data_IF_490977258935
#
_entry.id   IF_490977258935
#
_cell.length_a   1.000
_cell.length_b   1.000
_cell.length_c   1.000
_cell.angle_alpha   90.00
_cell.angle_beta   90.00
_cell.angle_gamma   90.00
#
_symmetry.space_group_name_H-M   'P 1'
#
loop_
_entity.id
_entity.type
_entity.pdbx_description
1 polymer ?
#
# COMPACT_ATOMS: atom_id res chain seq x y z
N UNK A 1 -69.54 -16.38 25.86
CA UNK A 1 -69.20 -17.52 24.64
C UNK A 1 -67.38 -17.17 24.41
N UNK A 2 -67.05 -18.16 24.68
CA UNK A 2 -65.46 -18.28 24.65
C UNK A 2 -64.32 -18.02 23.52
N UNK A 3 -63.81 -17.36 23.72
CA UNK A 3 -62.08 -17.67 23.00
C UNK A 3 -61.18 -17.08 23.70
N UNK A 4 -59.71 -17.11 23.96
CA UNK A 4 -58.67 -17.01 23.95
C UNK A 4 -58.26 -15.51 23.19
N UNK A 5 -57.21 -15.09 23.38
CA UNK A 5 -55.95 -14.97 23.71
C UNK A 5 -54.78 -14.70 23.37
N UNK A 6 -54.36 -13.53 23.70
CA UNK A 6 -52.59 -13.19 23.41
C UNK A 6 -52.36 -11.52 24.19
N UNK A 7 -51.61 -11.81 25.22
CA UNK A 7 -51.01 -10.92 25.95
C UNK A 7 -49.76 -9.97 24.93
N UNK A 8 -50.44 -8.76 24.33
CA UNK A 8 -49.09 -8.01 23.66
C UNK A 8 -48.26 -6.95 24.61
N UNK A 9 -46.97 -7.17 24.84
CA UNK A 9 -46.39 -6.32 25.76
C UNK A 9 -46.48 -5.19 24.85
N UNK A 10 -46.60 -3.44 25.67
CA UNK A 10 -46.30 -2.81 24.79
C UNK A 10 -44.50 -2.34 25.42
N UNK A 11 -43.93 -1.55 23.78
CA UNK A 11 -42.87 -1.03 23.83
C UNK A 11 -42.87 0.49 24.27
N UNK A 12 -42.23 1.33 24.73
CA UNK A 12 -42.20 2.32 25.24
C UNK A 12 -40.56 3.22 24.38
N UNK A 13 -41.24 4.27 24.06
CA UNK A 13 -40.10 5.43 23.24
C UNK A 13 -39.30 5.61 24.30
N UNK A 14 -38.07 6.40 23.36
CA UNK A 14 -36.83 7.53 24.21
C UNK A 14 -37.32 8.20 24.82
N UNK A 15 -36.13 9.03 25.23
CA UNK A 15 -34.87 8.99 24.71
C UNK A 15 -34.46 10.08 26.24
N UNK A 16 -33.11 9.64 26.31
CA UNK A 16 -31.87 10.41 26.26
C UNK A 16 -30.49 10.13 26.70
N UNK A 17 -29.79 10.29 25.81
CA UNK A 17 -28.40 10.83 26.29
C UNK A 17 -27.00 10.24 26.49
N UNK A 18 -26.17 10.41 25.81
CA UNK A 18 -24.77 10.00 26.06
C UNK A 18 -23.88 8.94 26.26
N UNK A 19 -23.46 8.43 24.87
CA UNK A 19 -22.09 7.78 24.61
C UNK A 19 -21.80 7.79 23.26
N UNK A 20 -20.85 8.37 22.43
CA UNK A 20 -19.89 8.26 21.57
C UNK A 20 -19.25 6.64 21.62
N UNK A 21 -19.45 6.27 20.45
CA UNK A 21 -18.57 5.18 20.39
C UNK A 21 -17.51 5.47 19.58
N UNK A 22 -15.82 5.46 19.43
CA UNK A 22 -14.95 5.18 18.42
C UNK A 22 -14.85 3.93 17.37
N UNK A 23 -14.96 4.92 16.01
CA UNK A 23 -15.19 3.92 15.10
C UNK A 23 -13.72 4.25 14.51
N UNK A 24 -12.42 4.15 14.76
CA UNK A 24 -10.95 3.90 14.82
C UNK A 24 -10.14 2.79 15.29
N UNK A 25 -10.39 1.54 14.64
CA UNK A 25 -9.20 0.86 14.50
C UNK A 25 -9.70 -0.25 13.77
N UNK A 26 -10.34 -0.38 12.22
CA UNK A 26 -10.70 -1.80 11.54
C UNK A 26 -9.96 -1.37 10.38
N UNK A 27 -8.97 -0.98 9.93
CA UNK A 27 -8.90 -0.49 8.22
C UNK A 27 -7.03 -0.76 8.48
N UNK A 28 -6.38 -1.69 8.82
CA UNK A 28 -5.58 -2.99 8.84
C UNK A 28 -5.20 -4.19 8.59
N UNK A 29 -6.52 -5.12 8.49
CA UNK A 29 -6.51 -6.21 8.28
C UNK A 29 -6.64 -7.11 7.37
N UNK A 30 -7.66 -6.35 6.37
CA UNK A 30 -7.87 -7.20 5.10
C UNK A 30 -6.59 -6.62 3.99
N UNK A 31 -5.36 -6.83 4.26
CA UNK A 31 -4.36 -6.56 3.15
C UNK A 31 -3.69 -7.19 3.50
N UNK A 32 -3.76 -8.37 4.61
CA UNK A 32 -2.85 -9.83 4.82
C UNK A 32 -3.51 -10.93 4.89
N UNK A 33 -4.69 -11.01 3.90
CA UNK A 33 -5.76 -11.96 3.84
C UNK A 33 -5.37 -12.69 2.43
N UNK A 34 -4.72 -12.03 1.36
CA UNK A 34 -4.68 -12.22 0.24
C UNK A 34 -3.12 -13.11 0.07
N UNK A 35 -2.23 -13.08 1.23
CA UNK A 35 -1.29 -13.34 1.23
C UNK A 35 -1.25 -15.45 1.89
N UNK A 36 -2.49 -15.76 2.11
CA UNK A 36 -2.58 -17.11 2.61
C UNK A 36 -3.52 -17.82 1.43
N UNK A 37 -3.93 -17.39 0.67
CA UNK A 37 -4.14 -18.42 -0.79
C UNK A 37 -3.64 -18.93 -1.65
N UNK A 38 -2.38 -18.49 -1.66
CA UNK A 38 -0.96 -18.95 -2.41
C UNK A 38 0.04 -19.80 -1.65
N UNK A 39 -0.21 -20.86 -1.15
CA UNK A 39 0.96 -21.24 -0.25
C UNK A 39 2.23 -21.85 -1.98
N UNK A 40 2.92 -21.33 -2.54
CA UNK A 40 4.17 -21.57 -3.07
C UNK A 40 4.86 -20.58 -3.93
N UNK A 41 5.34 -19.83 -3.17
CA UNK A 41 6.61 -18.45 -3.50
C UNK A 41 7.65 -18.34 -2.08
N UNK A 42 7.18 -18.47 -0.83
CA UNK A 42 7.89 -17.62 -0.09
C UNK A 42 9.42 -18.04 0.21
N UNK A 43 9.46 -19.60 -0.25
CA UNK A 43 10.45 -20.28 -0.12
C UNK A 43 11.09 -20.24 -1.56
N UNK A 44 10.85 -19.54 -2.57
CA UNK A 44 11.42 -19.15 -3.65
C UNK A 44 11.83 -18.21 -3.84
N UNK A 45 11.53 -17.16 -3.49
CA UNK A 45 12.03 -16.23 -2.89
C UNK A 45 13.05 -15.82 -2.31
N UNK A 46 13.34 -16.28 -0.64
CA UNK A 46 14.42 -17.22 -0.16
C UNK A 46 15.63 -17.78 -0.65
N UNK A 47 15.22 -18.48 -1.51
CA UNK A 47 15.82 -19.79 -2.63
C UNK A 47 17.03 -18.43 -3.87
N UNK A 48 16.04 -17.15 -3.80
CA UNK A 48 16.21 -16.47 -4.74
C UNK A 48 17.41 -15.61 -4.74
N UNK A 49 16.79 -15.23 -3.27
CA UNK A 49 17.84 -14.24 -2.38
C UNK A 49 19.52 -14.79 -2.22
N UNK A 50 19.18 -16.12 -1.61
CA UNK A 50 20.34 -17.08 -1.47
C UNK A 50 21.23 -17.66 -2.81
N UNK A 51 20.24 -17.50 -3.72
CA UNK A 51 21.35 -17.83 -5.20
C UNK A 51 21.70 -16.22 -5.61
N UNK A 52 20.88 -15.26 -5.81
CA UNK A 52 21.72 -13.99 -6.09
C UNK A 52 23.37 -13.23 -5.14
N UNK A 53 22.64 -13.96 -3.92
CA UNK A 53 24.33 -13.50 -2.73
C UNK A 53 25.56 -14.56 -3.36
N UNK A 54 24.77 -15.85 -3.33
CA UNK A 54 25.86 -16.89 -3.19
C UNK A 54 26.87 -16.23 -5.23
N UNK A 55 26.16 -16.08 -6.41
CA UNK A 55 26.18 -15.45 -7.57
C UNK A 55 27.15 -14.70 -7.23
N UNK A 56 26.38 -12.98 -6.25
CA UNK A 56 27.39 -12.40 -6.39
C UNK A 56 28.60 -12.40 -5.59
N UNK A 57 28.54 -13.51 -4.26
CA UNK A 57 30.26 -14.11 -3.75
C UNK A 57 31.07 -14.71 -4.99
N UNK A 58 30.30 -15.82 -5.72
CA UNK A 58 31.02 -16.57 -6.77
C UNK A 58 32.09 -15.19 -7.68
N UNK A 59 31.54 -14.47 -8.01
CA UNK A 59 31.73 -13.46 -8.94
C UNK A 59 32.55 -12.56 -8.46
N UNK A 60 32.63 -12.39 -7.02
CA UNK A 60 33.54 -11.77 -6.26
C UNK A 60 34.93 -12.55 -6.14
N UNK A 61 34.74 -13.88 -5.75
CA UNK A 61 35.93 -14.98 -5.83
C UNK A 61 36.50 -15.31 -7.07
N UNK A 62 35.72 -14.71 -8.47
CA UNK A 62 36.36 -14.93 -9.69
C UNK A 62 37.01 -13.73 -10.17
N UNK A 63 36.76 -12.65 -9.70
CA UNK A 63 37.49 -11.09 -10.08
C UNK A 63 38.65 -11.18 -8.69
N UNK A 64 38.54 -11.61 -7.55
CA UNK A 64 39.79 -11.85 -6.99
C UNK A 64 41.34 -12.93 -7.58
N UNK A 65 40.77 -14.20 -7.65
CA UNK A 65 41.27 -14.90 -8.41
C UNK A 65 41.55 -13.99 -10.16
N UNK A 66 40.71 -13.54 -10.93
CA UNK A 66 41.63 -12.89 -11.99
C UNK A 66 42.46 -11.95 -11.77
N UNK A 67 42.36 -11.12 -10.43
CA UNK A 67 43.74 -9.59 -10.28
C UNK A 67 44.26 -10.25 -9.49
N UNK A 68 44.32 -11.65 -9.11
CA UNK A 68 46.22 -12.58 -8.34
C UNK A 68 46.65 -12.76 -9.50
N UNK A 69 46.13 -13.93 -10.74
CA UNK A 69 46.43 -13.99 -12.13
C UNK A 69 47.02 -12.93 -12.85
N UNK A 70 46.41 -11.58 -13.03
CA UNK A 70 47.38 -10.29 -13.12
C UNK A 70 48.39 -9.75 -12.90
N UNK A 71 48.28 -10.00 -11.53
CA UNK A 71 49.09 -9.54 -10.79
C UNK A 71 50.58 -10.25 -10.69
N UNK A 72 50.06 -11.76 -10.84
CA UNK A 72 51.67 -12.64 -11.07
C UNK A 72 51.97 -12.84 -12.67
N UNK A 73 50.95 -12.78 -13.57
CA UNK A 73 51.43 -12.17 -14.73
C UNK A 73 52.53 -10.95 -14.67
N UNK A 74 52.02 -9.62 -13.78
CA UNK A 74 53.00 -9.00 -13.61
C UNK A 74 54.04 -9.06 -13.52
N UNK A 75 53.98 -9.65 -12.31
CA UNK A 75 55.25 -10.15 -11.39
C UNK A 75 56.15 -11.22 -12.54
N UNK A 76 55.89 -11.90 -13.51
CA UNK A 76 56.74 -12.44 -14.15
C UNK A 76 56.66 -11.74 -15.26
N UNK A 77 56.25 -10.37 -15.86
CA UNK A 77 56.84 -10.03 -16.72
C UNK A 77 58.05 -8.67 -16.04
N UNK A 78 57.53 -8.24 -14.84
CA UNK A 78 58.97 -7.37 -14.45
C UNK A 78 60.41 -8.11 -13.70
N UNK A 79 60.20 -9.59 -14.06
CA UNK A 79 61.48 -10.65 -13.75
C UNK A 79 61.73 -11.03 -14.45
N UNK A 80 61.10 -10.44 -15.71
CA UNK A 80 61.18 -10.93 -17.17
C UNK A 80 62.78 -10.21 -17.92
N UNK A 81 62.17 -8.54 -16.84
CA UNK A 81 62.66 -7.30 -17.19
C UNK A 81 63.73 -7.36 -16.80
N UNK A 82 63.94 -7.76 -15.04
CA UNK A 82 65.18 -7.93 -14.73
C UNK A 82 66.14 -8.26 -14.71
N UNK A 83 65.98 -9.65 -15.55
CA UNK A 83 67.40 -10.80 -15.85
C UNK A 83 67.67 -9.92 -17.68
N UNK A 84 67.45 -8.63 -17.89
CA UNK A 84 68.49 -7.88 -18.84
C UNK A 84 70.00 -7.39 -18.57
N UNK A 85 70.47 -8.73 -18.59
CA UNK A 85 72.60 -8.35 -18.62
C UNK A 85 72.74 -8.13 -20.19
N UNK A 86 73.51 -7.39 -20.06
CA UNK A 86 73.95 -6.59 -20.76
C UNK A 86 75.08 -6.86 -22.38
N UNK A 87 74.10 -7.07 -23.26
CA UNK A 87 75.02 -7.33 -24.68
C UNK A 87 74.60 -6.10 -25.90
N UNK A 88 75.38 -5.37 -25.99
CA UNK A 88 75.52 -4.63 -26.98
C UNK A 88 75.09 -4.99 -28.33
N UNK A 89 74.61 -3.93 -29.17
CA UNK A 89 74.74 -4.32 -30.24
C UNK A 89 74.03 -3.18 -31.33
N UNK A 90 75.29 -2.66 -31.54
CA UNK A 90 75.16 -1.32 -32.22
C UNK A 90 74.48 -1.60 -34.13
N UNK A 91 73.49 -0.87 -34.17
CA UNK A 91 72.98 -0.16 -35.62
C UNK A 91 73.41 -1.27 -36.77
N UNK A 92 72.77 -1.60 -38.47
CA UNK A 92 72.57 -0.86 -38.68
C UNK A 92 71.58 -1.22 -40.35
N UNK A 93 70.86 -0.45 -40.55
CA UNK A 93 69.74 -0.75 -41.45
C UNK A 93 70.23 -1.22 -43.24
N UNK A 94 69.52 -2.26 -43.72
CA UNK A 94 69.81 -1.66 -45.19
C UNK A 94 69.43 -3.54 -46.20
N UNK A 95 67.99 -2.89 -46.73
CA UNK A 95 67.70 -3.42 -47.97
C UNK A 95 67.76 -5.02 -48.19
N UNK A 96 66.06 -4.92 -49.24
CA UNK A 96 66.24 -6.69 -49.46
C UNK A 96 67.05 -6.00 -51.35
N UNK A 97 66.98 -7.68 -51.48
CA UNK A 97 67.38 -8.02 -52.80
C UNK A 97 67.60 -9.54 -52.74
N UNK A 98 66.39 -10.20 -53.13
CA UNK A 98 66.31 -11.35 -54.46
C UNK A 98 67.16 -10.98 -55.36
N UNK A 99 68.21 -12.05 -55.94
CA UNK A 99 68.23 -12.40 -56.54
C UNK A 99 69.50 -14.01 -56.96
N UNK A 100 68.66 -15.09 -57.73
CA UNK A 100 68.87 -16.23 -58.45
C UNK A 100 70.23 -16.21 -58.86
N UNK A 101 71.00 -17.42 -58.32
CA UNK A 101 71.48 -17.85 -58.90
C UNK A 101 72.34 -19.43 -58.96
N UNK A 102 71.69 -19.82 -60.05
CA UNK A 102 71.95 -21.34 -60.42
C UNK A 102 72.99 -21.71 -61.25
N UNK A 103 73.81 -22.93 -60.79
CA UNK A 103 74.97 -23.47 -61.40
C UNK A 103 76.38 -22.03 -61.80
N UNK A 104 77.15 -23.03 -60.76
CA UNK A 104 78.70 -23.22 -61.28
C UNK A 104 78.92 -24.18 -60.71
N UNK A 105 79.92 -25.39 -61.80
CA UNK A 105 80.24 -26.11 -61.53
C UNK A 105 81.66 -25.75 -61.44
N UNK A 106 82.43 -26.83 -60.33
CA UNK A 106 83.58 -26.76 -60.13
C UNK A 106 84.97 -25.62 -59.85
N UNK A 107 85.23 -25.55 -59.06
CA UNK A 107 86.53 -24.87 -58.53
C UNK A 107 87.57 -25.97 -57.37
N UNK A 108 87.04 -27.25 -57.12
CA UNK A 108 87.37 -27.85 -56.16
C UNK A 108 88.80 -29.22 -56.74
N UNK A 109 88.60 -29.16 -58.32
CA UNK A 109 89.25 -30.16 -58.67
C UNK A 109 90.73 -29.51 -58.86
N UNK A 110 90.60 -27.76 -59.08
CA UNK A 110 92.33 -27.80 -58.94
C UNK A 110 92.98 -27.64 -58.05
N UNK A 111 92.55 -27.07 -56.93
CA UNK A 111 93.16 -26.86 -55.70
C UNK A 111 93.69 -27.92 -55.13
N UNK A 112 92.99 -29.46 -55.61
CA UNK A 112 93.96 -30.64 -55.34
C UNK A 112 94.67 -30.98 -55.45
N UNK A 113 95.02 -30.87 -57.18
CA UNK A 113 95.96 -30.80 -57.67
C UNK A 113 97.31 -30.23 -57.66
N UNK A 114 96.83 -29.18 -57.20
CA UNK A 114 97.91 -28.06 -56.70
C UNK A 114 98.61 -28.74 -55.57
N UNK A 115 98.38 -28.51 -53.93
CA UNK A 115 98.08 -29.43 -53.15
C UNK A 115 98.99 -30.72 -52.81
N UNK A 116 98.48 -31.53 -54.29
CA UNK A 116 99.31 -32.45 -53.96
C UNK A 116 100.15 -32.32 -54.90
N UNK A 117 100.53 -31.88 -55.70
CA UNK A 117 101.85 -31.01 -56.34
C UNK A 117 103.05 -30.50 -55.69
N UNK A 118 102.39 -29.56 -54.55
CA UNK A 118 103.58 -28.94 -53.56
C UNK A 118 104.24 -29.65 -52.56
N UNK A 119 102.96 -30.85 -52.04
CA UNK A 119 103.27 -31.41 -51.01
C UNK A 119 104.28 -32.90 -51.50
N UNK A 120 104.76 -32.84 -52.60
CA UNK A 120 105.87 -33.84 -53.84
C UNK A 120 106.95 -32.98 -53.47
N UNK A 121 107.30 -31.96 -53.52
CA UNK A 121 108.71 -31.19 -53.46
C UNK A 121 109.12 -31.01 -52.15
N UNK A 122 108.09 -30.33 -50.86
CA UNK A 122 108.54 -30.55 -49.27
C UNK A 122 109.09 -31.42 -48.82
N UNK A 123 108.20 -32.51 -49.39
CA UNK A 123 108.98 -34.15 -48.67
C UNK A 123 110.26 -34.50 -48.79
N UNK A 124 111.00 -33.51 -50.02
CA UNK A 124 112.13 -34.01 -50.43
C UNK A 124 113.02 -33.40 -49.02
N UNK A 125 112.94 -32.47 -48.44
CA UNK A 125 114.12 -31.67 -48.02
C UNK A 125 113.93 -32.28 -46.38
N UNK A 126 112.70 -32.80 -45.93
CA UNK A 126 112.60 -33.42 -44.82
C UNK A 126 113.16 -35.03 -44.95
N UNK A 127 112.92 -35.54 -45.96
CA UNK A 127 113.65 -37.13 -46.16
C UNK A 127 115.01 -36.84 -46.65
N UNK A 128 115.30 -35.75 -47.17
CA UNK A 128 117.14 -35.46 -47.30
C UNK A 128 117.68 -35.66 -45.66
N UNK A 129 117.22 -34.88 -44.97
CA UNK A 129 117.25 -34.54 -43.41
C UNK A 129 117.65 -36.07 -42.61
N UNK A 130 116.19 -36.87 -43.13
CA UNK A 130 115.80 -37.68 -42.50
C UNK A 130 116.90 -39.51 -42.47
N UNK A 131 117.53 -39.03 -44.26
CA UNK A 131 118.21 -39.73 -45.03
C UNK A 131 119.63 -39.46 -44.53
N UNK A 132 120.21 -38.30 -44.34
CA UNK A 132 121.26 -38.14 -43.87
C UNK A 132 121.49 -38.47 -42.39
N UNK A 133 120.44 -38.28 -41.13
CA UNK A 133 120.25 -38.60 -40.27
C UNK A 133 120.50 -40.33 -39.49
N UNK A 134 119.75 -40.81 -40.59
CA UNK A 134 119.69 -41.94 -40.59
C UNK A 134 120.89 -42.92 -40.98
N UNK A 135 121.74 -42.22 -42.10
CA UNK A 135 123.19 -42.68 -43.20
C UNK A 135 123.99 -42.22 -41.60
N UNK A 136 124.11 -41.44 -40.61
CA UNK A 136 124.79 -40.71 -39.42
C UNK A 136 124.63 -41.93 -38.97
N UNK A 137 123.36 -42.38 -38.40
CA UNK A 137 122.65 -43.54 -36.94
C UNK A 137 123.60 -44.67 -37.56
N UNK A 138 123.32 -45.29 -38.62
CA UNK A 138 124.06 -46.62 -39.22
C UNK A 138 125.43 -46.44 -39.40
N UNK A 139 125.99 -45.52 -39.61
CA UNK A 139 127.34 -44.79 -39.68
C UNK A 139 127.85 -44.90 -37.90
N UNK A 140 127.38 -44.25 -36.90
CA UNK A 140 127.93 -44.54 -35.85
C UNK A 140 127.30 -45.64 -35.16
N UNK A 141 126.54 -46.25 -35.35
CA UNK A 141 126.51 -47.94 -34.83
C UNK A 141 127.29 -48.39 -35.86
N UNK A 142 127.87 -48.55 -36.72
CA UNK A 142 129.31 -49.52 -37.30
C UNK A 142 130.09 -49.53 -36.67
N UNK A 143 130.59 -47.84 -36.24
CA UNK A 143 131.75 -47.76 -35.87
C UNK A 143 131.76 -48.25 -34.18
N UNK A 144 130.57 -47.55 -33.98
CA UNK A 144 130.10 -48.49 -31.80
C UNK A 144 130.64 -50.07 -32.47
N UNK A 145 130.03 -50.63 -33.16
CA UNK A 145 130.15 -52.26 -33.20
C UNK A 145 131.22 -52.75 -33.88
N UNK A 146 132.39 -51.92 -34.95
CA UNK A 146 134.02 -52.45 -34.96
C UNK A 146 134.64 -51.82 -33.61
N UNK A 147 134.71 -50.87 -32.89
CA UNK A 147 135.32 -50.35 -32.04
C UNK A 147 134.85 -51.47 -30.41
N UNK A 148 133.38 -52.04 -30.29
CA UNK A 148 133.42 -53.09 -29.29
C UNK A 148 133.98 -54.32 -29.72
N UNK A 149 133.96 -54.74 -31.09
CA UNK A 149 134.58 -56.11 -31.32
C UNK A 149 135.63 -56.09 -31.68
N UNK A 150 136.83 -55.03 -31.59
CA UNK A 150 138.04 -54.79 -31.66
C UNK A 150 138.50 -54.59 -29.99
N UNK A 151 137.53 -53.70 -28.90
CA UNK A 151 137.98 -53.80 -27.69
C UNK A 151 137.87 -54.76 -27.12
N UNK A 152 136.49 -55.83 -27.15
CA UNK A 152 136.22 -56.84 -26.38
C UNK A 152 135.14 -57.88 -27.12
N UNK A 153 135.48 -58.14 -28.47
CA UNK A 153 134.92 -59.46 -29.01
C UNK A 153 133.52 -59.44 -29.22
N UNK A 154 132.78 -58.33 -28.73
CA UNK A 154 131.53 -59.04 -28.70
C UNK A 154 130.69 -57.36 -29.27
N UNK A 155 129.54 -58.31 -29.97
CA UNK A 155 128.62 -57.08 -30.61
C UNK A 155 127.62 -56.63 -29.94
N UNK A 156 127.49 -56.05 -28.90
CA UNK A 156 126.22 -55.82 -28.14
C UNK A 156 125.64 -54.25 -28.75
N UNK A 157 126.66 -53.33 -28.86
CA UNK A 157 125.75 -52.48 -29.74
C UNK A 157 125.16 -52.09 -30.82
N UNK A 158 124.78 -53.65 -31.24
CA UNK A 158 124.20 -53.42 -32.56
C UNK A 158 122.86 -54.38 -32.08
N UNK A 159 123.18 -55.00 -30.90
CA UNK A 159 121.51 -55.31 -30.45
C UNK A 159 120.86 -54.50 -29.56
N UNK A 160 121.40 -53.33 -28.46
CA UNK A 160 120.90 -52.43 -28.54
C UNK A 160 120.48 -51.30 -29.43
N UNK A 161 121.14 -51.44 -30.39
CA UNK A 161 120.51 -50.41 -31.34
C UNK A 161 119.75 -51.23 -32.35
N UNK A 162 119.16 -52.37 -32.64
CA UNK A 162 118.00 -52.62 -33.03
C UNK A 162 116.87 -53.24 -32.28
N UNK A 163 117.51 -53.09 -30.33
CA UNK A 163 116.40 -53.15 -29.63
C UNK A 163 115.73 -51.61 -29.99
N UNK A 164 116.14 -50.63 -29.32
CA UNK A 164 116.19 -49.38 -29.57
C UNK A 164 115.08 -48.92 -30.52
N UNK A 165 115.34 -49.60 -32.07
CA UNK A 165 114.24 -49.52 -33.56
C UNK A 165 113.68 -50.39 -33.10
N UNK A 166 113.30 -51.47 -32.32
CA UNK A 166 112.18 -52.37 -32.39
C UNK A 166 111.51 -51.78 -31.28
N UNK A 167 111.90 -50.86 -30.44
CA UNK A 167 111.39 -50.03 -29.81
C UNK A 167 110.54 -49.12 -30.05
N UNK A 168 111.00 -48.80 -30.76
CA UNK A 168 110.25 -46.99 -31.59
C UNK A 168 109.57 -47.29 -32.59
N UNK A 169 109.81 -48.88 -33.35
CA UNK A 169 108.94 -49.39 -34.25
C UNK A 169 107.39 -49.49 -33.51
N UNK A 170 107.46 -49.89 -32.38
CA UNK A 170 106.33 -51.11 -31.15
C UNK A 170 105.63 -49.29 -30.99
N UNK A 171 106.21 -48.64 -30.61
CA UNK A 171 105.62 -47.48 -29.67
C UNK A 171 105.18 -46.60 -31.20
N UNK A 172 105.32 -46.62 -32.32
CA UNK A 172 104.98 -46.20 -33.60
C UNK A 172 103.58 -46.81 -34.04
N UNK A 173 103.59 -47.94 -33.98
CA UNK A 173 102.50 -49.25 -33.79
C UNK A 173 101.47 -49.20 -32.64
N UNK A 174 101.75 -48.62 -31.35
CA UNK A 174 101.09 -48.50 -30.27
C UNK A 174 100.33 -46.52 -30.52
N UNK A 175 101.00 -46.13 -31.51
CA UNK A 175 100.03 -44.69 -31.65
C UNK A 175 99.43 -44.81 -32.94
N UNK A 176 99.99 -45.80 -33.62
CA UNK A 176 99.19 -45.36 -34.42
C UNK A 176 97.69 -46.40 -34.20
N UNK A 177 97.54 -47.72 -33.67
CA UNK A 177 96.36 -48.12 -33.36
C UNK A 177 95.69 -47.27 -32.33
N UNK A 178 96.16 -46.60 -31.42
CA UNK A 178 95.26 -45.60 -30.43
C UNK A 178 94.59 -44.53 -31.52
N UNK A 179 95.36 -44.09 -32.18
CA UNK A 179 94.58 -43.16 -33.21
C UNK A 179 94.14 -43.25 -34.09
N UNK A 180 93.99 -44.84 -34.68
CA UNK A 180 92.93 -45.18 -35.48
C UNK A 180 91.20 -46.08 -34.34
N UNK A 181 91.89 -45.99 -32.68
CA UNK A 181 90.52 -45.79 -31.80
C UNK A 181 89.89 -44.94 -31.89
N UNK A 182 90.62 -43.99 -31.60
CA UNK A 182 90.31 -41.96 -31.37
C UNK A 182 89.31 -41.94 -32.66
N UNK A 183 89.72 -42.62 -33.82
CA UNK A 183 89.15 -41.95 -34.76
C UNK A 183 88.00 -42.74 -34.75
N UNK A 184 87.81 -43.65 -34.57
CA UNK A 184 86.79 -44.73 -34.45
C UNK A 184 85.36 -43.85 -33.67
N UNK A 185 86.06 -44.01 -31.92
CA UNK A 185 85.46 -43.35 -30.86
C UNK A 185 85.14 -41.90 -31.19
N UNK A 186 85.42 -41.08 -31.58
CA UNK A 186 85.15 -39.90 -32.72
C UNK A 186 84.13 -40.14 -33.86
N UNK A 187 83.91 -40.84 -34.41
CA UNK A 187 83.17 -41.45 -35.76
C UNK A 187 81.97 -41.61 -34.81
N UNK A 188 81.97 -42.65 -33.90
CA UNK A 188 80.57 -43.24 -32.97
C UNK A 188 79.91 -42.26 -32.25
N UNK A 189 80.57 -41.00 -31.63
CA UNK A 189 80.34 -39.97 -31.23
C UNK A 189 79.72 -38.67 -31.84
N UNK A 190 80.46 -38.16 -33.27
CA UNK A 190 79.74 -37.60 -34.23
C UNK A 190 78.33 -37.87 -34.58
N UNK A 191 78.15 -39.68 -34.72
CA UNK A 191 77.09 -40.20 -35.00
C UNK A 191 75.95 -40.31 -34.32
N UNK A 192 76.65 -40.37 -32.54
CA UNK A 192 75.53 -40.47 -31.69
C UNK A 192 74.78 -38.75 -31.43
N UNK A 193 75.60 -37.70 -32.13
CA UNK A 193 75.37 -36.21 -31.52
C UNK A 193 74.58 -36.17 -33.10
N UNK A 194 74.87 -36.64 -34.01
CA UNK A 194 73.75 -36.40 -35.18
C UNK A 194 72.23 -37.11 -34.68
N UNK A 195 72.35 -38.71 -34.40
CA UNK A 195 70.81 -39.30 -34.06
C UNK A 195 70.62 -38.25 -32.90
N UNK A 196 70.78 -37.65 -31.98
CA UNK A 196 70.18 -37.35 -31.02
C UNK A 196 69.80 -35.91 -31.25
N UNK A 197 70.29 -35.16 -32.15
CA UNK A 197 69.66 -34.32 -32.91
C UNK A 197 68.61 -34.48 -33.94
N UNK A 198 68.66 -35.57 -34.60
CA UNK A 198 67.27 -35.87 -34.99
C UNK A 198 66.30 -36.16 -34.14
N UNK A 199 66.59 -36.87 -33.11
CA UNK A 199 65.52 -37.02 -32.39
C UNK A 199 64.87 -36.50 -31.78
N UNK A 200 65.83 -35.13 -31.39
CA UNK A 200 65.30 -33.70 -30.61
C UNK A 200 64.55 -32.99 -31.48
N UNK A 201 64.71 -32.94 -32.82
CA UNK A 201 63.93 -32.53 -34.02
C UNK A 201 62.82 -32.67 -34.13
N UNK A 202 62.61 -34.10 -34.27
CA UNK A 202 61.27 -34.79 -33.86
C UNK A 202 59.78 -35.06 -33.38
N UNK A 203 61.09 -34.70 -31.78
CA UNK A 203 60.44 -34.49 -30.56
C UNK A 203 59.54 -33.19 -30.69
N UNK A 204 60.47 -32.29 -31.40
CA UNK A 204 60.30 -30.54 -31.21
C UNK A 204 58.84 -30.65 -32.26
N UNK A 205 59.46 -31.45 -33.56
CA UNK A 205 57.82 -31.51 -34.13
C UNK A 205 56.49 -32.02 -33.69
N UNK A 206 56.70 -32.72 -33.08
CA UNK A 206 55.88 -33.58 -32.18
C UNK A 206 54.88 -33.32 -31.33
N UNK A 207 55.57 -31.85 -30.28
CA UNK A 207 55.26 -30.98 -29.28
C UNK A 207 55.02 -29.90 -30.32
N UNK A 208 55.44 -29.34 -31.48
CA UNK A 208 54.32 -28.48 -32.24
C UNK A 208 53.13 -28.82 -32.82
N UNK A 209 53.14 -30.04 -33.39
CA UNK A 209 51.59 -30.80 -33.71
C UNK A 209 50.67 -30.84 -32.65
N UNK A 210 50.81 -30.96 -31.50
CA UNK A 210 50.05 -31.27 -29.96
C UNK A 210 50.16 -29.74 -29.59
N UNK A 211 50.57 -28.83 -29.70
CA UNK A 211 50.22 -27.52 -29.05
C UNK A 211 49.23 -26.84 -30.57
N UNK A 212 49.56 -27.00 -31.80
CA UNK A 212 48.44 -26.57 -32.96
C UNK A 212 47.27 -27.58 -32.74
N UNK A 213 47.56 -28.61 -32.40
CA UNK A 213 45.90 -29.39 -32.52
C UNK A 213 45.08 -28.84 -30.51
N UNK A 214 45.86 -28.82 -29.97
CA UNK A 214 45.24 -27.89 -28.64
C UNK A 214 44.67 -26.77 -28.77
N UNK A 215 45.36 -25.61 -29.65
CA UNK A 215 44.86 -24.71 -30.10
C UNK A 215 44.12 -24.81 -30.89
N UNK A 216 43.85 -25.45 -31.57
CA UNK A 216 42.58 -25.73 -32.90
C UNK A 216 41.26 -26.62 -31.77
N UNK A 217 41.68 -27.25 -30.84
CA UNK A 217 40.51 -27.23 -29.80
C UNK A 217 39.65 -26.17 -28.67
N UNK A 218 40.86 -25.43 -28.35
CA UNK A 218 40.11 -24.34 -27.75
C UNK A 218 39.56 -23.44 -28.36
N UNK A 219 40.15 -23.02 -29.67
CA UNK A 219 39.53 -22.28 -30.38
C UNK A 219 37.96 -22.80 -30.74
N UNK A 220 38.09 -23.91 -30.84
CA UNK A 220 36.83 -24.90 -31.39
C UNK A 220 35.67 -24.52 -30.00
N UNK A 221 36.54 -25.06 -28.76
CA UNK A 221 35.24 -24.86 -27.55
C UNK A 221 34.71 -23.24 -27.87
N UNK A 222 35.91 -22.28 -27.46
CA UNK A 222 35.38 -20.99 -27.69
C UNK A 222 34.21 -20.36 -28.44
N UNK A 223 34.56 -20.65 -29.64
CA UNK A 223 33.30 -20.93 -30.78
C UNK A 223 32.34 -21.11 -30.54
N UNK A 224 32.24 -22.22 -30.05
CA UNK A 224 30.93 -23.50 -29.07
C UNK A 224 30.19 -22.68 -28.09
N UNK A 225 31.58 -22.29 -26.99
CA UNK A 225 30.59 -21.50 -26.22
C UNK A 225 30.23 -20.29 -26.33
N UNK A 226 30.93 -19.56 -26.99
CA UNK A 226 30.19 -18.10 -27.37
C UNK A 226 28.95 -17.69 -28.25
N UNK A 227 28.92 -19.07 -29.06
CA UNK A 227 27.06 -19.77 -30.04
C UNK A 227 26.86 -20.36 -28.52
N UNK A 228 26.43 -20.88 -28.03
CA UNK A 228 25.63 -21.55 -26.46
C UNK A 228 24.89 -19.76 -25.86
N UNK A 229 26.68 -19.32 -25.69
CA UNK A 229 25.75 -18.00 -24.97
C UNK A 229 24.78 -17.49 -25.70
N UNK A 230 25.23 -16.60 -26.74
CA UNK A 230 24.09 -16.28 -27.28
C UNK A 230 22.72 -16.81 -27.82
N UNK A 231 22.56 -18.17 -28.09
CA UNK A 231 21.62 -18.86 -27.88
C UNK A 231 20.97 -18.59 -26.46
N UNK A 232 21.38 -18.89 -25.73
CA UNK A 232 20.69 -19.20 -24.39
C UNK A 232 20.42 -17.29 -23.79
N UNK A 233 21.01 -16.39 -24.28
CA UNK A 233 20.84 -15.36 -23.79
C UNK A 233 19.67 -14.47 -24.63
N UNK A 234 19.47 -15.07 -26.33
CA UNK A 234 17.99 -14.47 -26.86
C UNK A 234 16.78 -15.57 -26.34
N UNK A 235 17.15 -16.58 -25.91
CA UNK A 235 15.95 -17.91 -25.09
C UNK A 235 15.28 -17.31 -23.72
N UNK A 236 16.27 -16.49 -22.75
CA UNK A 236 15.83 -15.91 -21.73
C UNK A 236 15.57 -14.58 -22.05
N UNK A 237 15.73 -13.95 -23.17
CA UNK A 237 15.42 -12.44 -23.64
C UNK A 237 13.76 -12.87 -24.08
N UNK A 238 13.82 -13.68 -24.20
CA UNK A 238 12.68 -13.86 -25.61
C UNK A 238 11.79 -14.40 -24.26
N UNK A 239 12.21 -15.36 -23.27
CA UNK A 239 11.19 -16.10 -22.40
C UNK A 239 10.50 -14.69 -21.21
N UNK A 240 12.31 -13.50 -21.27
CA UNK A 240 11.26 -12.70 -20.45
C UNK A 240 10.44 -11.36 -21.05
N UNK A 241 10.30 -11.58 -22.48
CA UNK A 241 9.26 -10.61 -23.39
C UNK A 241 7.69 -10.90 -23.49
N UNK A 242 8.13 -12.77 -23.13
CA UNK A 242 6.86 -13.53 -23.17
C UNK A 242 6.30 -13.31 -21.94
N UNK A 243 7.04 -13.62 -21.05
CA UNK A 243 6.31 -13.17 -19.73
C UNK A 243 5.55 -12.11 -19.50
N UNK A 244 6.59 -11.08 -20.00
CA UNK A 244 6.24 -9.79 -19.55
C UNK A 244 5.02 -9.14 -20.63
N UNK A 245 4.86 -9.54 -21.80
CA UNK A 245 3.51 -9.31 -22.64
C UNK A 245 2.22 -10.01 -21.92
N UNK A 246 2.18 -11.10 -21.42
CA UNK A 246 1.27 -12.14 -20.86
C UNK A 246 0.54 -11.27 -19.40
N UNK A 247 1.55 -10.91 -18.80
CA UNK A 247 1.35 -9.67 -17.41
C UNK A 247 0.98 -8.98 -18.23
N UNK A 248 1.67 -8.02 -18.64
CA UNK A 248 1.10 -6.24 -19.28
C UNK A 248 -0.36 -6.71 -20.02
N UNK A 249 -0.69 -7.11 -20.48
CA UNK A 249 -2.18 -7.95 -21.07
C UNK A 249 -3.05 -8.80 -20.35
N UNK A 250 -2.85 -9.23 -19.00
CA UNK A 250 -3.59 -9.58 -17.70
C UNK A 250 -4.02 -8.30 -17.13
N UNK A 251 -2.62 -7.53 -16.83
CA UNK A 251 -3.11 -5.97 -16.68
C UNK A 251 -3.70 -5.00 -16.99
N UNK A 252 -3.81 -5.04 -18.16
CA UNK A 252 -4.33 -4.31 -19.11
C UNK A 252 -6.23 -5.00 -19.29
N UNK A 253 -6.10 -6.12 -19.06
CA UNK A 253 -7.94 -6.62 -18.92
C UNK A 253 -8.29 -5.90 -17.99
N UNK A 254 -7.61 -6.41 -16.47
CA UNK A 254 -7.83 -6.12 -15.05
C UNK A 254 -8.67 -4.55 -15.24
N UNK A 255 -7.36 -3.25 -15.56
CA UNK A 255 -7.51 -1.64 -15.69
C UNK A 255 -8.26 -2.05 -16.35
N UNK A 256 -8.82 -2.18 -17.48
CA UNK A 256 -10.35 -1.87 -18.23
C UNK A 256 -11.26 -2.41 -17.36
N UNK A 257 -11.53 -3.41 -16.77
CA UNK A 257 -12.90 -3.88 -15.93
C UNK A 257 -13.00 -2.79 -14.79
N UNK A 258 -11.77 -2.37 -14.03
CA UNK A 258 -11.36 -1.49 -13.07
C UNK A 258 -12.34 -0.33 -13.60
N UNK A 259 -12.08 0.49 -14.57
CA UNK A 259 -12.32 1.76 -15.46
C UNK A 259 -14.14 1.26 -15.66
N UNK A 260 -14.39 0.14 -16.35
CA UNK A 260 -16.16 -0.28 -16.44
C UNK A 260 -16.63 -0.17 -15.03
N UNK A 261 -15.94 -0.76 -14.27
CA UNK A 261 -16.81 -1.26 -12.55
C UNK A 261 -16.71 0.54 -12.06
N UNK A 262 -15.80 1.55 -12.38
CA UNK A 262 -15.96 2.81 -12.28
C UNK A 262 -16.60 3.86 -13.04
N UNK A 263 -17.09 3.75 -14.20
CA UNK A 263 -18.32 3.74 -14.99
C UNK A 263 -19.48 3.47 -14.52
N UNK A 264 -19.50 2.23 -13.85
CA UNK A 264 -21.17 1.82 -13.34
C UNK A 264 -21.45 2.83 -12.49
N UNK A 265 -20.20 2.76 -11.41
CA UNK A 265 -20.68 3.34 -10.35
C UNK A 265 -21.11 4.39 -10.25
N UNK A 266 -20.39 5.18 -11.20
CA UNK A 266 -20.78 6.68 -11.21
C UNK A 266 -21.99 6.95 -11.77
N UNK A 267 -22.53 5.92 -13.08
CA UNK A 267 -23.96 5.52 -13.35
C UNK A 267 -24.98 5.44 -12.50
N UNK A 268 -24.22 4.89 -11.67
CA UNK A 268 -24.93 4.00 -10.26
C UNK A 268 -25.46 5.25 -9.58
N UNK A 269 -24.31 6.01 -9.07
CA UNK A 269 -24.46 7.31 -8.03
C UNK A 269 -25.83 8.48 -8.78
N UNK A 270 -25.37 8.74 -9.95
CA UNK A 270 -25.92 10.00 -10.64
C UNK A 270 -27.28 9.45 -10.79
N UNK A 271 -27.68 8.25 -11.10
CA UNK A 271 -29.27 7.55 -10.81
C UNK A 271 -29.61 8.22 -9.44
N UNK A 272 -29.21 7.16 -8.57
CA UNK A 272 -29.36 7.47 -7.37
C UNK A 272 -29.68 8.99 -6.71
N UNK A 273 -29.09 9.69 -7.22
CA UNK A 273 -29.76 11.34 -6.84
C UNK A 273 -30.46 12.01 -7.51
N UNK A 274 -30.37 11.47 -9.06
CA UNK A 274 -31.79 11.67 -9.33
C UNK A 274 -33.02 11.15 -8.76
N UNK A 275 -33.17 9.91 -8.78
CA UNK A 275 -34.39 9.36 -7.64
C UNK A 275 -34.31 10.00 -6.18
N UNK A 276 -33.26 9.91 -5.68
CA UNK A 276 -33.21 10.98 -4.18
C UNK A 276 -33.95 12.10 -4.49
N UNK A 277 -33.60 13.49 -5.19
CA UNK A 277 -34.27 14.48 -5.72
C UNK A 277 -35.27 14.45 -5.89
N UNK A 278 -36.11 13.86 -7.21
CA UNK A 278 -37.18 13.07 -7.35
C UNK A 278 -38.28 12.94 -5.80
N UNK A 279 -38.04 12.28 -4.95
CA UNK A 279 -38.32 12.12 -3.72
C UNK A 279 -38.38 12.93 -2.64
N UNK A 280 -37.09 13.66 -2.60
CA UNK A 280 -37.36 14.87 -2.11
C UNK A 280 -38.66 15.93 -2.80
N UNK A 281 -38.57 16.08 -4.04
CA UNK A 281 -39.70 16.89 -4.56
C UNK A 281 -41.00 16.31 -4.05
N UNK A 282 -41.15 15.47 -4.51
CA UNK A 282 -42.27 14.66 -4.06
C UNK A 282 -42.76 14.74 -2.46
N UNK A 283 -42.09 14.73 -1.91
CA UNK A 283 -42.02 14.51 -0.17
C UNK A 283 -42.48 16.41 -0.03
N UNK A 284 -41.80 16.95 -0.17
CA UNK A 284 -41.89 18.20 -0.36
C UNK A 284 -43.75 18.68 -0.79
N UNK A 285 -44.08 18.33 -1.72
CA UNK A 285 -45.13 18.37 -2.43
C UNK A 285 -46.65 18.08 -1.29
N UNK A 286 -45.95 17.34 -0.75
CA UNK A 286 -46.90 16.60 0.54
C UNK A 286 -46.92 17.32 1.27
N UNK A 287 -45.97 17.40 1.80
CA UNK A 287 -45.63 18.56 3.36
C UNK A 287 -46.58 19.79 2.73
N UNK A 288 -46.21 20.79 2.18
CA UNK A 288 -46.67 22.19 1.77
C UNK A 288 -48.26 21.81 1.91
N UNK A 289 -48.99 20.58 1.03
CA UNK A 289 -50.33 20.36 1.29
C UNK A 289 -50.86 20.04 2.73
N UNK A 290 -49.87 19.20 3.56
CA UNK A 290 -50.28 19.04 4.63
C UNK A 290 -50.04 20.47 5.44
N UNK A 291 -49.22 21.42 5.32
CA UNK A 291 -48.99 22.57 6.30
C UNK A 291 -50.42 23.31 5.65
N UNK A 292 -50.80 23.25 4.44
CA UNK A 292 -51.91 23.91 4.25
C UNK A 292 -53.16 23.12 4.71
N UNK A 293 -53.71 21.95 4.82
CA UNK A 293 -54.08 21.68 5.56
C UNK A 293 -54.20 21.44 7.27
N UNK A 294 -53.49 21.81 7.98
CA UNK A 294 -53.01 21.89 9.35
C UNK A 294 -53.65 23.65 9.66
N UNK A 295 -53.07 24.57 8.50
CA UNK A 295 -53.56 25.70 8.62
C UNK A 295 -55.05 26.27 8.41
N UNK A 296 -55.62 25.49 7.58
CA UNK A 296 -56.73 25.87 7.34
C UNK A 296 -57.55 25.21 8.53
N UNK A 297 -57.66 23.94 8.97
CA UNK A 297 -58.07 23.27 10.08
C UNK A 297 -58.06 24.52 11.61
N UNK A 298 -56.61 24.73 11.75
CA UNK A 298 -56.82 25.52 12.90
C UNK A 298 -57.81 26.94 12.76
N UNK A 299 -57.72 27.31 11.05
CA UNK A 299 -58.16 29.08 10.93
C UNK A 299 -59.81 28.36 11.26
N UNK A 300 -60.38 27.19 10.68
CA UNK A 300 -61.59 26.87 11.14
C UNK A 300 -62.24 26.34 11.66
N UNK A 301 -61.12 26.12 13.07
CA UNK A 301 -61.35 25.55 14.27
C UNK A 301 -61.77 27.12 15.14
N UNK A 302 -60.95 27.69 15.11
CA UNK A 302 -60.50 29.44 15.72
C UNK A 302 -61.82 30.07 15.08
N UNK A 303 -61.89 30.19 14.22
CA UNK A 303 -63.43 30.90 13.77
C UNK A 303 -64.79 30.17 14.61
N UNK A 304 -64.73 28.66 14.61
CA UNK A 304 -65.79 28.09 15.01
C UNK A 304 -65.88 28.45 16.77
N UNK A 305 -64.79 28.33 16.97
CA UNK A 305 -64.00 28.76 18.66
C UNK A 305 -65.22 29.99 18.67
N UNK A 306 -64.57 30.90 18.31
CA UNK A 306 -64.98 32.39 18.15
C UNK A 306 -66.79 32.93 18.05
N UNK A 307 -67.81 31.86 17.22
CA UNK A 307 -68.93 31.93 16.62
C UNK A 307 -69.42 31.61 18.49
N UNK A 308 -68.42 30.36 18.90
CA UNK A 308 -69.06 29.51 20.16
C UNK A 308 -69.25 30.50 21.29
N UNK A 309 -68.09 31.05 21.22
CA UNK A 309 -67.81 32.30 22.20
C UNK A 309 -68.69 33.34 22.36
N UNK A 310 -68.80 33.87 21.17
CA UNK A 310 -70.07 34.85 20.97
C UNK A 310 -71.42 34.63 21.42
N UNK A 311 -71.92 33.25 20.88
CA UNK A 311 -73.13 32.68 21.48
C UNK A 311 -73.07 32.25 22.78
N UNK A 312 -72.03 31.99 23.62
CA UNK A 312 -72.10 31.92 25.13
C UNK A 312 -72.22 33.26 25.64
N UNK A 313 -71.33 34.24 25.36
CA UNK A 313 -71.88 35.65 25.50
C UNK A 313 -73.00 35.78 25.75
N UNK A 314 -73.75 35.60 24.50
CA UNK A 314 -75.21 36.49 23.90
C UNK A 314 -76.08 35.48 24.94
N UNK A 315 -76.06 34.29 24.88
CA UNK A 315 -76.43 33.68 26.36
C UNK A 315 -76.60 33.64 27.48
N UNK A 316 -75.48 34.34 28.18
CA UNK A 316 -74.83 35.27 29.54
C UNK A 316 -75.95 36.15 29.31
N UNK A 317 -76.06 36.86 28.46
CA UNK A 317 -76.34 38.62 28.33
C UNK A 317 -77.94 38.13 28.80
N UNK A 318 -78.57 37.58 27.90
CA UNK A 318 -80.04 36.73 28.12
C UNK A 318 -80.34 36.37 29.22
N UNK A 319 -79.31 36.00 29.65
CA UNK A 319 -79.66 34.92 30.95
C UNK A 319 -79.75 36.32 32.34
N UNK A 320 -78.56 37.17 32.56
CA UNK A 320 -78.37 38.10 32.91
C UNK A 320 -79.57 39.60 32.84
N UNK A 321 -80.27 39.65 31.59
CA UNK A 321 -81.55 40.22 31.46
C UNK A 321 -82.88 39.51 32.01
N UNK A 322 -82.89 38.15 32.06
CA UNK A 322 -84.15 37.79 32.29
C UNK A 322 -84.16 37.35 33.85
N UNK A 323 -83.20 37.65 34.73
CA UNK A 323 -82.55 37.49 36.15
C UNK A 323 -82.96 38.89 36.50
N UNK A 324 -82.48 40.24 35.66
CA UNK A 324 -83.06 41.39 36.09
C UNK A 324 -84.29 41.61 36.20
N UNK A 325 -85.15 41.47 34.90
CA UNK A 325 -86.50 40.96 34.77
C UNK A 325 -87.42 40.13 36.01
N UNK A 326 -86.61 39.16 36.36
CA UNK A 326 -87.38 38.37 37.38
C UNK A 326 -87.17 39.27 38.89
N UNK A 327 -86.32 39.63 38.66
CA UNK A 327 -85.89 40.72 40.06
C UNK A 327 -86.73 41.99 39.98
N UNK A 328 -87.31 42.44 38.81
CA UNK A 328 -87.77 43.57 38.92
C UNK A 328 -89.64 43.41 38.91
N UNK A 329 -89.95 42.60 38.41
CA UNK A 329 -90.87 41.83 38.84
C UNK A 329 -91.53 41.18 40.29
N UNK A 330 -90.40 40.44 40.98
CA UNK A 330 -90.05 40.09 42.58
C UNK A 330 -90.33 41.63 42.78
N UNK A 331 -89.80 42.93 42.79
CA UNK A 331 -90.02 43.87 43.53
C UNK A 331 -91.59 44.51 43.10
N UNK A 332 -91.74 44.94 42.19
CA UNK A 332 -93.65 45.14 41.72
C UNK A 332 -94.22 44.49 42.60
N UNK A 333 -94.01 42.89 42.83
CA UNK A 333 -94.73 42.24 43.25
C UNK A 333 -95.10 42.53 45.33
N UNK A 334 -93.99 42.66 45.51
CA UNK A 334 -93.69 43.32 46.36
C UNK A 334 -93.99 44.57 46.88
N UNK A 335 -93.98 45.54 45.97
CA UNK A 335 -94.47 46.64 46.10
C UNK A 335 -96.47 46.92 46.14
N UNK A 336 -96.40 45.59 45.54
CA UNK A 336 -98.30 45.46 45.37
C UNK A 336 -98.33 45.02 46.27
N UNK A 337 -98.32 44.07 46.90
CA UNK A 337 -98.39 43.18 48.23
C UNK A 337 -98.45 44.22 49.13
N UNK A 338 -97.02 45.25 49.10
CA UNK A 338 -97.21 46.45 50.41
C UNK A 338 -98.20 47.25 50.66
N UNK A 339 -98.69 48.25 49.31
CA UNK A 339 -99.63 48.76 49.30
C UNK A 339 -100.93 48.25 49.39
N UNK A 340 -101.36 47.19 48.94
CA UNK A 340 -102.81 46.34 49.47
C UNK A 340 -102.35 46.16 50.67
N UNK A 341 -101.69 45.51 51.73
CA UNK A 341 -101.33 44.87 52.80
C UNK A 341 -101.65 46.41 53.54
N UNK A 342 -101.24 48.22 53.27
CA UNK A 342 -101.47 48.91 53.58
C UNK A 342 -102.41 49.87 53.75
N UNK A 343 -103.06 49.39 52.21
CA UNK A 343 -104.69 49.71 52.38
C UNK A 343 -105.32 48.92 53.63
N UNK A 344 -105.30 48.18 53.16
CA UNK A 344 -106.13 46.97 54.09
C UNK A 344 -105.68 47.26 55.64
N UNK A 345 -104.19 47.75 55.77
CA UNK A 345 -104.24 48.27 57.60
C UNK A 345 -104.73 49.69 57.15
N UNK A 346 -104.88 50.42 56.46
CA UNK A 346 -105.52 51.96 56.87
C UNK A 346 -107.07 51.65 56.89
N UNK A 347 -107.85 51.11 55.71
CA UNK A 347 -108.98 50.30 56.14
C UNK A 347 -109.84 49.88 57.76
N UNK A 348 -108.69 48.73 57.98
CA UNK A 348 -108.55 48.35 59.68
C UNK A 348 -108.60 49.84 60.68
N UNK A 349 -107.66 51.11 60.13
CA UNK A 349 -107.57 51.50 61.16
C UNK A 349 -108.81 52.36 61.36
N UNK A 350 -109.29 52.98 59.75
CA UNK A 350 -110.49 53.70 59.73
C UNK A 350 -112.08 52.94 60.49
N UNK A 351 -112.44 51.90 60.75
CA UNK A 351 -112.78 51.13 60.29
C UNK A 351 -112.98 50.97 62.61
N UNK A 352 -111.59 51.08 62.78
CA UNK A 352 -111.34 51.10 64.60
C UNK A 352 -111.69 52.00 64.96
N UNK A 353 -110.85 53.08 64.70
CA UNK A 353 -111.39 54.98 65.01
C UNK A 353 -112.81 55.26 64.87
N UNK A 354 -113.55 54.66 63.56
CA UNK A 354 -115.36 54.82 63.72
C UNK A 354 -116.02 54.10 64.61
N UNK A 355 -115.50 52.50 65.48
CA UNK A 355 -115.85 52.19 66.19
C UNK A 355 -115.85 52.76 67.88
N UNK A 356 -114.50 53.79 67.67
CA UNK A 356 -113.76 53.91 68.59
C UNK A 356 -114.93 55.39 68.86
N UNK A 357 -114.81 56.35 67.94
CA UNK A 357 -116.11 57.34 67.78
C UNK A 357 -117.33 57.05 68.00
N UNK A 358 -118.03 55.98 67.56
CA UNK A 358 -119.52 55.91 67.67
C UNK A 358 -119.59 55.17 69.10
N UNK A 359 -117.98 54.36 69.74
CA UNK A 359 -117.97 54.36 71.29
C UNK A 359 -118.62 55.45 72.12
N UNK A 360 -117.69 56.69 72.03
CA UNK A 360 -117.25 58.36 71.96
C UNK A 360 -118.44 58.65 72.37
N UNK A 361 -119.42 58.89 70.79
CA UNK A 361 -120.67 59.65 70.84
C UNK A 361 -121.82 58.48 71.46
N UNK A 362 -121.85 57.25 72.00
CA UNK A 362 -122.54 56.64 73.09
C UNK A 362 -122.18 57.16 74.01
N UNK A 363 -120.71 57.18 74.23
CA UNK A 363 -121.06 57.83 76.02
C UNK A 363 -121.09 59.00 75.88
N UNK A 364 -120.93 60.00 74.77
CA UNK A 364 -121.50 61.53 75.02
C UNK A 364 -123.33 61.77 74.91
N UNK A 365 -123.75 60.13 74.22
CA UNK A 365 -125.43 60.66 74.06
C UNK A 365 -125.73 60.06 75.34
N UNK A 366 -125.31 59.13 75.89
CA UNK A 366 -125.78 58.62 77.40
C UNK A 366 -125.38 60.24 78.24
N UNK A 367 -124.00 60.61 78.32
CA UNK A 367 -123.83 61.34 79.26
C UNK A 367 -125.27 63.06 79.26
N UNK A 368 -125.23 63.20 78.04
CA UNK A 368 -126.18 64.14 77.38
C UNK A 368 -127.54 63.48 77.90
N UNK A 369 -127.90 62.20 78.06
CA UNK A 369 -129.24 61.98 78.24
C UNK A 369 -129.49 61.61 79.56
N UNK A 370 -128.43 61.81 80.07
CA UNK A 370 -128.26 61.88 81.86
C UNK A 370 -128.05 62.98 82.20
N UNK A 371 -127.82 63.94 81.76
CA UNK A 371 -128.02 65.28 81.87
C UNK A 371 -129.62 65.77 81.89
N UNK A 372 -130.02 65.43 80.41
CA UNK A 372 -131.58 65.12 80.65
C UNK A 372 -132.34 65.28 81.63
N UNK A 373 -132.19 63.30 81.91
CA UNK A 373 -133.02 62.85 83.27
C UNK A 373 -132.93 63.25 84.14
N UNK A 374 -131.30 63.33 84.64
CA UNK A 374 -131.30 63.90 85.80
C UNK A 374 -131.45 65.68 86.23
N UNK A 375 -131.70 66.18 85.22
CA UNK A 375 -132.13 67.99 84.97
C UNK A 375 -130.82 68.79 85.45
N UNK A 376 -129.98 68.64 84.97
CA UNK A 376 -128.77 69.03 85.09
C UNK A 376 -128.51 69.86 83.96
N UNK A 377 -128.15 71.27 83.67
CA UNK A 377 -127.74 72.10 83.34
C UNK A 377 -129.10 72.75 82.65
N UNK A 378 -129.06 73.32 81.48
CA UNK A 378 -130.39 74.04 80.37
C UNK A 378 -132.04 73.37 80.69
N UNK A 379 -131.90 72.11 81.05
CA UNK A 379 -133.19 71.60 81.06
C UNK A 379 -134.02 71.54 82.31
N UNK A 380 -133.36 72.09 83.05
CA UNK A 380 -134.68 72.46 84.37
C UNK A 380 -135.74 73.12 84.09
N UNK A 381 -135.87 73.89 82.98
CA UNK A 381 -137.11 74.49 83.21
C UNK A 381 -138.19 73.93 82.13
N UNK A 382 -138.19 72.69 81.59
CA UNK A 382 -139.10 71.99 81.16
C UNK A 382 -139.27 70.96 82.46
N UNK A 383 -139.22 70.71 83.46
CA UNK A 383 -139.81 70.25 84.20
C UNK A 383 -141.74 71.03 84.96
N UNK A 384 -141.67 72.19 84.92
CA UNK A 384 -142.21 73.40 85.10
C UNK A 384 -143.23 73.36 83.93
N UNK A 385 -143.14 72.69 82.79
CA UNK A 385 -144.47 72.49 81.69
C UNK A 385 -145.74 71.58 81.65
N UNK A 386 -145.13 70.18 82.17
CA UNK A 386 -145.26 69.37 81.79
C UNK A 386 -146.51 68.95 83.09
N UNK A 387 -147.01 69.70 84.15
CA UNK A 387 -147.60 69.52 85.24
C UNK A 387 -149.33 70.00 84.90
N UNK A 388 -149.56 70.92 83.86
CA UNK A 388 -150.58 71.79 83.54
C UNK A 388 -151.58 70.80 82.53
N UNK A 389 -151.71 69.97 82.14
CA UNK A 389 -151.90 69.86 80.61
C UNK A 389 -152.42 67.85 80.88
N UNK A 390 -153.14 67.81 82.15
CA UNK A 390 -153.96 66.31 81.66
C UNK A 390 -155.38 66.46 82.62
N UNK A 391 -156.62 67.46 81.51
CA UNK A 391 -157.60 67.19 81.81
C UNK A 391 -158.25 68.00 80.68
N UNK A 392 -159.01 67.10 79.90
CA UNK A 392 -159.81 66.88 78.94
C UNK A 392 -159.78 66.38 77.44
N UNK A 393 -159.58 65.56 77.54
CA UNK A 393 -160.71 64.33 76.91
C UNK A 393 -161.22 64.78 75.16
N UNK A 394 -161.41 63.86 74.93
CA UNK A 394 -162.19 63.17 73.48
C UNK A 394 -162.21 63.61 72.39
N UNK A 395 -161.83 62.79 71.42
CA UNK A 395 -162.39 62.42 70.03
C UNK A 395 -161.93 62.42 68.92
N UNK A 396 -161.52 61.69 67.97
CA UNK A 396 -161.51 61.22 66.70
C UNK A 396 -161.07 60.33 66.21
N UNK A 397 -161.98 59.29 65.25
CA UNK A 397 -161.79 58.02 64.22
C UNK A 397 -161.21 58.64 63.18
N UNK A 398 -160.99 57.18 62.62
CA UNK A 398 -160.63 56.63 60.92
C UNK A 398 -159.67 57.44 60.24
N UNK A 399 -158.97 56.81 59.53
CA UNK A 399 -158.88 56.16 58.16
C UNK A 399 -157.69 55.76 57.71
N UNK A 400 -157.88 54.74 56.88
CA UNK A 400 -157.06 53.50 56.55
C UNK A 400 -156.70 54.14 54.76
N UNK A 401 -154.93 53.18 54.85
CA UNK A 401 -154.76 53.10 52.88
C UNK A 401 -152.97 53.86 53.02
N UNK A 402 -152.43 53.31 51.55
CA UNK A 402 -152.87 52.38 50.95
C UNK A 402 -151.47 52.28 50.22
N UNK A 403 -150.98 51.34 49.31
CA UNK A 403 -149.70 50.78 48.31
C UNK A 403 -149.57 51.93 47.84
N UNK A 404 -147.89 51.29 47.79
CA UNK A 404 -146.65 51.52 46.51
C UNK A 404 -145.94 51.17 46.85
N UNK A 405 -145.16 50.11 46.07
CA UNK A 405 -144.51 49.98 45.05
C UNK A 405 -143.26 50.62 44.27
N UNK A 406 -142.50 49.96 43.72
CA UNK A 406 -140.85 50.46 42.95
C UNK A 406 -140.17 51.58 43.71
N UNK A 407 -139.08 51.48 43.72
CA UNK A 407 -138.07 50.61 42.47
C UNK A 407 -137.33 49.54 42.60
#
# INVERSE_FOLDING_TARGET
MRFRGLVLKPSRCGCESSAVPAAAKHRKSRSREWWELFPLTQSEDDRMIDLRQINSQKMKEITDTQNVLNLKYQELSSARQGRGETVTSKSLKGAEHKQQLGNCEDPKRAHHLSTRAMKRSALSADNLRKIQADRQYASDVITATMKKMEESGTFDSLIEANGREKAKKSNLNDILIREEEGKKEIKSLQKQLQDVKKETEIELQNRDKVILCLKNELQQMEAKADMEHRYMKKRTDLQVHQVQKKCSNAENRLNKEIEDLKRKTDEEIRVHMEIENFLRHYYKKVEEKLEYWVDKHENDTDAKDKELNALKESKAKNLEMLQRFASECWTFEEAIIADRAQREAERRKRERDALELKSILKLQAWWRGTMVRRNLGPYQNLRKAQEKNLLNEKGKKEKPGAKKKTR
#
